data_IF_037769019374
#
_entry.id   IF_037769019374
#
_cell.length_a   1.000
_cell.length_b   1.000
_cell.length_c   1.000
_cell.angle_alpha   90.00
_cell.angle_beta   90.00
_cell.angle_gamma   90.00
#
_symmetry.space_group_name_H-M   'P 1'
#
loop_
_entity.id
_entity.type
_entity.pdbx_description
1 polymer ?
#
# COMPACT_ATOMS: atom_id res chain seq x y z
N UNK A 1 4.71 -29.46 4.68
CA UNK A 1 5.65 -28.73 4.10
C UNK A 1 5.26 -27.05 4.65
N UNK A 2 5.46 -26.18 5.47
CA UNK A 2 4.84 -25.16 5.55
C UNK A 2 5.64 -23.76 4.47
N UNK A 3 4.38 -23.13 3.95
CA UNK A 3 4.94 -22.42 2.99
C UNK A 3 5.64 -20.94 4.34
N UNK A 4 7.04 -20.13 3.98
CA UNK A 4 7.75 -19.25 4.70
C UNK A 4 7.19 -18.39 3.91
N UNK A 5 6.91 -16.86 4.48
CA UNK A 5 6.81 -15.48 3.75
C UNK A 5 7.69 -15.02 3.78
N UNK A 6 8.46 -14.45 2.82
CA UNK A 6 10.32 -13.71 3.05
C UNK A 6 9.60 -12.05 2.51
N UNK A 7 8.41 -11.35 2.00
CA UNK A 7 8.43 -10.09 1.82
C UNK A 7 8.03 -8.96 3.19
N UNK A 8 8.36 -7.55 2.74
CA UNK A 8 7.97 -6.78 3.65
C UNK A 8 6.53 -5.89 3.33
N UNK A 9 5.97 -6.30 4.42
CA UNK A 9 4.98 -5.89 4.42
C UNK A 9 4.84 -4.25 3.71
N UNK A 10 4.49 -3.73 2.49
CA UNK A 10 4.00 -2.25 2.27
C UNK A 10 3.11 -1.54 3.38
N UNK A 11 3.34 -0.48 3.96
CA UNK A 11 2.82 0.56 4.84
C UNK A 11 3.28 1.57 4.72
N UNK A 12 2.75 2.24 5.52
CA UNK A 12 3.03 4.33 5.24
C UNK A 12 4.40 4.04 5.95
N UNK A 13 4.76 3.26 7.18
CA UNK A 13 5.96 3.14 7.63
C UNK A 13 6.89 2.33 7.22
N UNK A 14 6.63 1.97 5.63
CA UNK A 14 8.31 1.51 5.70
C UNK A 14 9.17 2.21 5.45
N UNK A 15 10.18 1.56 5.58
CA UNK A 15 11.26 2.43 5.51
C UNK A 15 11.79 2.45 3.72
N UNK A 16 12.05 4.30 3.35
CA UNK A 16 11.96 4.29 1.82
C UNK A 16 13.76 5.33 1.71
N UNK A 17 14.21 4.72 0.79
CA UNK A 17 15.45 5.79 0.60
C UNK A 17 15.25 7.59 -0.06
N UNK A 18 15.80 8.14 0.75
CA UNK A 18 15.84 9.34 1.12
C UNK A 18 15.85 10.28 -0.29
N UNK A 19 15.05 11.08 -0.33
CA UNK A 19 14.89 11.47 -1.99
C UNK A 19 13.63 10.47 -2.97
N UNK A 20 13.53 9.48 -1.99
CA UNK A 20 12.51 8.45 -3.16
C UNK A 20 10.99 8.70 -2.21
N UNK A 21 9.72 8.64 -3.18
CA UNK A 21 8.65 8.82 -2.75
C UNK A 21 8.18 8.05 -1.52
N UNK A 22 7.79 8.07 -0.12
CA UNK A 22 7.16 7.26 0.62
C UNK A 22 5.91 6.61 -0.38
N UNK A 23 5.65 5.34 0.32
CA UNK A 23 4.02 4.93 -0.15
C UNK A 23 3.18 5.84 0.00
N UNK A 24 2.27 6.29 -0.61
CA UNK A 24 0.63 6.95 -0.25
C UNK A 24 -0.35 6.13 -0.75
N UNK A 25 -1.11 6.08 0.22
CA UNK A 25 -2.50 5.22 0.21
C UNK A 25 -3.39 6.31 0.21
N UNK A 26 -4.29 6.65 -0.90
CA UNK A 26 -5.22 7.62 -1.33
C UNK A 26 -6.53 6.53 -1.45
N UNK A 27 -8.11 6.76 -0.64
CA UNK A 27 -9.35 6.36 -0.95
C UNK A 27 -9.81 6.91 -1.27
N UNK A 28 -10.08 6.10 -3.08
CA UNK A 28 -10.92 6.93 -3.94
C UNK A 28 -11.93 6.95 -3.99
N UNK A 29 -12.70 5.06 -3.46
CA UNK A 29 -13.97 4.94 -3.70
C UNK A 29 -14.67 4.31 -2.41
N UNK A 30 -15.58 4.51 -1.66
CA UNK A 30 -16.07 4.06 -0.45
C UNK A 30 -17.20 2.71 -0.78
N UNK A 31 -17.26 1.81 -0.05
CA UNK A 31 -18.47 0.85 -0.19
C UNK A 31 -19.52 0.98 0.13
N UNK A 32 -19.86 2.13 1.26
CA UNK A 32 -21.29 2.93 1.29
C UNK A 32 -22.06 3.65 0.19
N UNK A 33 -20.81 3.88 -0.49
CA UNK A 33 -21.48 4.93 -1.85
C UNK A 33 -21.48 4.59 -2.59
N UNK A 34 -20.42 3.69 -3.20
CA UNK A 34 -19.94 2.98 -4.85
C UNK A 34 -20.03 1.44 -4.74
N UNK A 35 -20.54 1.09 -3.50
CA UNK A 35 -20.80 -0.39 -3.42
C UNK A 35 -19.08 -0.84 -3.29
N UNK A 36 -18.35 -0.78 -3.23
CA UNK A 36 -16.77 -1.23 -3.41
C UNK A 36 -15.89 -0.47 -2.84
N UNK A 37 -14.72 -0.92 -2.16
CA UNK A 37 -13.77 -0.04 -2.04
C UNK A 37 -12.27 -0.01 -2.70
N UNK A 38 -11.92 0.94 -3.07
CA UNK A 38 -10.84 1.39 -4.12
C UNK A 38 -9.93 2.27 -3.37
N UNK A 39 -8.67 2.38 -3.43
CA UNK A 39 -7.39 2.60 -3.08
C UNK A 39 -6.57 2.71 -3.96
N UNK A 40 -6.18 4.29 -4.45
CA UNK A 40 -4.51 4.02 -5.37
C UNK A 40 -3.60 4.24 -4.34
N UNK A 41 -2.72 3.75 -4.65
CA UNK A 41 -1.26 3.20 -4.25
C UNK A 41 -0.31 3.50 -4.93
N UNK A 42 0.07 4.91 -4.56
CA UNK A 42 1.77 5.53 -5.31
C UNK A 42 3.16 4.61 -4.60
N UNK A 43 4.05 4.29 -5.00
CA UNK A 43 5.12 3.89 -4.53
C UNK A 43 6.31 3.83 -4.65
N UNK A 44 7.78 4.09 -4.56
CA UNK A 44 9.05 3.60 -5.19
C UNK A 44 8.91 2.34 -5.54
N UNK A 45 9.12 1.91 -6.95
CA UNK A 45 10.14 0.51 -7.06
C UNK A 45 11.38 0.41 -6.86
#
# INVERSE_FOLDING_TARGET
>A
MKILDLTLTISDNIPTFPGSPAPSFIPWENIKDDGYNLELLFFSS
#
